data_IF_365642206962
#
_entry.id   IF_365642206962
#
_cell.length_a   1.000
_cell.length_b   1.000
_cell.length_c   1.000
_cell.angle_alpha   90.00
_cell.angle_beta   90.00
_cell.angle_gamma   90.00
#
_symmetry.space_group_name_H-M   'P 1'
#
loop_
_entity.id
_entity.type
_entity.pdbx_description
1 polymer ?
#
# COMPACT_ATOMS: atom_id res chain seq x y z
N UNK A 1 53.91 15.30 33.07
CA UNK A 1 53.00 16.31 32.39
C UNK A 1 52.74 15.63 30.69
N UNK A 2 53.76 15.21 30.15
CA UNK A 2 53.27 14.85 29.02
C UNK A 2 52.48 13.67 29.05
N UNK A 3 52.98 12.40 29.78
CA UNK A 3 52.18 10.89 29.72
C UNK A 3 51.01 11.11 29.91
N UNK A 4 50.46 12.06 30.43
CA UNK A 4 48.91 12.25 31.27
C UNK A 4 48.27 12.73 30.15
N UNK A 5 48.59 13.42 29.65
CA UNK A 5 48.17 13.95 27.80
C UNK A 5 47.83 13.08 27.04
N UNK A 6 49.29 12.40 26.69
CA UNK A 6 49.15 11.34 25.90
C UNK A 6 48.03 10.06 26.60
N UNK A 7 47.96 9.83 27.43
CA UNK A 7 46.94 8.62 27.43
C UNK A 7 45.36 9.09 27.44
N UNK A 8 45.33 10.27 27.79
CA UNK A 8 43.66 11.04 27.42
C UNK A 8 43.30 11.11 26.12
N UNK A 9 44.20 10.81 25.41
CA UNK A 9 44.39 11.08 24.31
C UNK A 9 44.30 9.50 23.38
N UNK A 10 45.12 8.75 23.92
CA UNK A 10 45.06 7.30 23.26
C UNK A 10 43.63 6.27 24.03
N UNK A 11 42.82 7.04 24.95
CA UNK A 11 41.46 6.70 25.75
C UNK A 11 40.61 6.52 24.30
N UNK A 12 40.72 5.41 23.30
CA UNK A 12 39.93 5.23 22.68
C UNK A 12 38.77 4.11 23.62
N UNK A 13 38.51 4.51 25.00
CA UNK A 13 37.41 3.73 25.86
C UNK A 13 35.97 4.67 25.41
N UNK A 14 35.70 5.60 24.73
CA UNK A 14 35.30 6.64 24.00
C UNK A 14 33.76 5.84 23.31
N UNK A 15 32.95 4.97 24.26
CA UNK A 15 31.81 4.61 24.71
C UNK A 15 31.31 5.39 25.85
N UNK A 16 31.34 6.85 25.55
CA UNK A 16 31.98 8.03 27.07
C UNK A 16 30.67 8.68 27.63
N UNK A 17 29.01 8.32 27.00
CA UNK A 17 28.20 8.73 27.56
C UNK A 17 27.02 7.44 27.19
N UNK A 18 26.44 7.26 28.06
CA UNK A 18 24.81 6.75 27.19
C UNK A 18 23.98 7.40 25.74
N UNK A 19 24.40 8.46 25.69
CA UNK A 19 23.88 9.29 25.24
C UNK A 19 23.90 9.37 23.41
N UNK A 20 25.24 8.63 23.27
CA UNK A 20 25.43 8.43 22.02
C UNK A 20 24.71 7.29 21.13
N UNK A 21 24.30 6.26 22.13
CA UNK A 21 23.92 5.14 21.94
C UNK A 21 22.13 5.54 21.35
N UNK A 22 21.82 6.49 22.64
CA UNK A 22 20.63 6.75 22.85
C UNK A 22 20.19 7.76 21.46
N UNK A 23 20.69 8.69 21.02
CA UNK A 23 21.05 9.06 20.05
C UNK A 23 21.10 8.60 18.22
N UNK A 24 21.97 7.69 18.36
CA UNK A 24 21.80 6.56 17.45
C UNK A 24 20.66 5.63 17.24
N UNK A 25 20.19 5.49 18.20
CA UNK A 25 18.55 4.31 18.52
C UNK A 25 17.32 5.10 18.42
N UNK A 26 17.36 6.64 18.68
CA UNK A 26 16.21 7.66 18.12
C UNK A 26 15.88 7.67 16.30
N UNK A 27 17.68 8.10 15.85
CA UNK A 27 17.62 8.25 14.50
C UNK A 27 17.07 7.17 13.87
N UNK A 28 17.85 5.70 13.79
CA UNK A 28 17.36 4.38 13.65
C UNK A 28 15.97 4.24 13.96
N UNK A 29 14.92 4.43 15.02
CA UNK A 29 13.54 4.86 15.16
C UNK A 29 12.67 5.98 14.33
N UNK A 30 13.39 6.73 13.73
CA UNK A 30 12.80 8.01 12.99
C UNK A 30 12.55 6.73 11.39
N UNK A 31 14.34 6.94 10.98
CA UNK A 31 14.51 6.23 9.96
C UNK A 31 13.33 4.79 9.22
N UNK A 32 13.47 3.60 10.49
CA UNK A 32 12.45 2.80 9.82
C UNK A 32 10.80 2.83 10.45
N UNK A 33 10.30 3.65 10.89
CA UNK A 33 8.92 4.65 10.87
C UNK A 33 9.02 4.74 9.61
N UNK A 34 9.77 5.98 8.46
CA UNK A 34 9.55 6.20 7.75
C UNK A 34 9.64 5.46 6.76
N UNK A 35 10.78 4.26 6.66
CA UNK A 35 10.76 3.25 6.20
C UNK A 35 9.59 2.01 5.82
N UNK A 36 8.95 1.79 7.23
CA UNK A 36 7.69 0.76 7.00
C UNK A 36 6.42 1.83 6.75
N UNK A 37 6.54 3.00 6.91
CA UNK A 37 5.30 3.41 5.81
C UNK A 37 5.25 3.45 4.20
N UNK A 38 6.81 3.52 4.15
CA UNK A 38 6.75 3.16 2.17
C UNK A 38 6.28 2.00 1.94
N UNK A 39 6.97 0.87 2.60
CA UNK A 39 6.90 -0.71 2.59
C UNK A 39 5.15 -0.67 2.54
N UNK A 40 4.60 -0.09 3.59
CA UNK A 40 2.89 0.02 3.82
C UNK A 40 2.56 0.20 2.42
N UNK A 41 2.29 1.88 1.85
CA UNK A 41 2.12 1.77 0.65
C UNK A 41 2.52 1.47 -0.35
N UNK A 42 3.27 0.43 -0.73
CA UNK A 42 4.10 -0.10 -1.74
C UNK A 42 3.15 -1.30 -1.50
N UNK A 43 3.37 -2.06 -0.42
CA UNK A 43 1.74 -3.39 -0.50
C UNK A 43 0.55 -3.13 -1.12
N UNK A 44 0.19 -1.75 -0.57
CA UNK A 44 -1.33 -1.13 -0.35
C UNK A 44 -1.04 -1.11 -2.41
N UNK A 45 -0.08 -0.54 -3.06
CA UNK A 45 -0.84 -0.54 -4.88
C UNK A 45 -0.70 -1.55 -4.67
N UNK A 46 0.14 -2.45 -4.73
CA UNK A 46 -0.28 -3.79 -5.25
C UNK A 46 -1.32 -4.65 -4.81
N UNK A 47 -1.84 -4.47 -4.08
CA UNK A 47 -3.18 -5.22 -3.89
C UNK A 47 -4.20 -3.98 -4.38
N UNK A 48 -4.11 -2.97 -4.61
CA UNK A 48 -5.03 -2.20 -5.91
C UNK A 48 -4.95 -2.80 -7.69
N UNK A 49 -3.46 -3.58 -7.82
CA UNK A 49 -3.52 -3.96 -8.80
C UNK A 49 -4.18 -5.33 -8.93
N UNK A 50 -3.89 -6.05 -7.77
CA UNK A 50 -5.00 -7.53 -7.89
C UNK A 50 -6.29 -7.20 -7.85
N UNK A 51 -6.77 -5.64 -7.09
CA UNK A 51 -7.88 -5.85 -6.72
C UNK A 51 -8.58 -5.65 -8.22
N UNK A 52 -7.79 -4.21 -8.90
CA UNK A 52 -8.00 -4.33 -10.30
C UNK A 52 -8.11 -5.71 -11.31
N UNK A 53 -6.85 -6.68 -11.15
CA UNK A 53 -7.24 -7.50 -11.42
C UNK A 53 -8.42 -8.58 -12.13
N UNK A 54 -8.50 -8.79 -10.65
CA UNK A 54 -9.44 -9.13 -9.86
C UNK A 54 -11.44 -8.80 -10.94
N UNK A 55 -10.82 -7.41 -10.51
CA UNK A 55 -12.23 -6.65 -11.18
C UNK A 55 -12.74 -6.46 -12.86
N UNK A 56 -11.36 -6.71 -13.34
CA UNK A 56 -11.08 -6.78 -14.56
C UNK A 56 -11.96 -8.27 -15.03
N UNK A 57 -11.72 -9.41 -14.28
CA UNK A 57 -12.48 -10.45 -14.86
C UNK A 57 -14.09 -10.75 -15.40
N UNK A 58 -14.30 -10.61 -16.78
CA UNK A 58 -15.24 -10.40 -17.38
C UNK A 58 -16.80 -11.61 -16.58
N UNK A 59 -17.82 -11.36 -15.60
CA UNK A 59 -18.37 -12.09 -14.93
C UNK A 59 -19.50 -11.95 -16.15
N UNK A 60 -19.95 -11.46 -17.13
CA UNK A 60 -20.67 -11.38 -18.72
C UNK A 60 -21.15 -13.02 -18.79
N UNK A 61 -22.54 -13.55 -18.92
CA UNK A 61 -22.83 -14.37 -19.48
C UNK A 61 -24.13 -13.77 -20.72
N UNK A 62 -24.57 -14.40 -21.85
CA UNK A 62 -25.72 -14.48 -22.48
C UNK A 62 -25.76 -16.04 -22.62
N UNK A 63 -26.57 -16.44 -22.73
CA UNK A 63 -27.42 -17.47 -23.13
C UNK A 63 -29.25 -16.93 -24.10
N UNK A 64 -29.00 -17.86 -25.25
CA UNK A 64 -30.73 -17.87 -26.02
C UNK A 64 -31.18 -18.51 -25.77
N UNK A 65 -32.88 -17.61 -25.81
CA UNK A 65 -34.00 -18.33 -25.66
C UNK A 65 -34.01 -19.70 -26.90
N UNK A 66 -35.23 -20.11 -27.40
CA UNK A 66 -35.57 -21.02 -28.41
C UNK A 66 -36.96 -20.84 -28.42
N UNK A 67 -37.18 -20.90 -29.64
CA UNK A 67 -38.65 -20.27 -29.99
C UNK A 67 -39.39 -21.54 -31.17
N UNK A 68 -40.38 -21.82 -30.96
CA UNK A 68 -40.85 -22.97 -31.87
C UNK A 68 -42.49 -23.24 -32.10
N UNK A 69 -43.28 -23.33 -32.97
CA UNK A 69 -44.71 -23.55 -33.73
C UNK A 69 -45.03 -22.74 -32.64
N UNK A 70 -45.21 -23.54 -31.25
CA UNK A 70 -46.06 -23.00 -30.20
C UNK A 70 -45.84 -22.87 -29.08
N UNK A 71 -44.37 -22.99 -28.78
CA UNK A 71 -43.55 -22.85 -27.57
C UNK A 71 -42.31 -21.68 -27.61
N UNK A 72 -42.11 -21.12 -26.44
CA UNK A 72 -40.73 -20.05 -26.50
C UNK A 72 -40.33 -20.10 -25.01
N UNK A 73 -39.04 -20.35 -25.10
CA UNK A 73 -38.16 -20.10 -23.73
C UNK A 73 -37.38 -18.63 -24.23
N UNK A 74 -37.61 -18.52 -22.79
CA UNK A 74 -36.44 -16.69 -23.02
C UNK A 74 -35.01 -17.19 -22.29
N UNK A 75 -34.40 -16.43 -23.14
CA UNK A 75 -32.80 -16.70 -23.23
C UNK A 75 -33.14 -15.36 -22.02
N UNK A 76 -31.62 -15.72 -21.02
CA UNK A 76 -31.29 -14.54 -20.00
C UNK A 76 -29.23 -13.89 -20.09
N UNK A 77 -29.37 -12.78 -20.08
CA UNK A 77 -28.07 -12.27 -20.41
C UNK A 77 -28.11 -11.38 -18.77
N UNK A 78 -26.48 -11.69 -18.48
CA UNK A 78 -26.27 -10.47 -17.57
C UNK A 78 -25.10 -9.76 -18.23
N UNK A 79 -24.76 -8.64 -18.22
CA UNK A 79 -23.29 -7.82 -18.71
C UNK A 79 -22.68 -7.22 -17.19
N UNK A 80 -21.65 -7.52 -16.98
CA UNK A 80 -20.37 -7.34 -16.22
C UNK A 80 -19.95 -5.78 -16.57
N UNK A 81 -19.74 -4.90 -15.79
CA UNK A 81 -19.11 -3.47 -15.85
C UNK A 81 -17.86 -3.35 -15.49
N UNK A 82 -17.06 -3.64 -15.75
CA UNK A 82 -15.19 -3.20 -15.33
C UNK A 82 -14.98 -2.15 -14.30
N UNK A 83 -14.92 -2.57 -13.29
CA UNK A 83 -14.68 -1.14 -12.88
C UNK A 83 -13.26 -1.25 -11.96
N UNK A 84 -12.87 0.11 -11.65
CA UNK A 84 -11.40 0.12 -11.05
C UNK A 84 -11.18 0.39 -9.60
N UNK A 85 -10.60 -0.07 -8.59
CA UNK A 85 -10.12 0.54 -7.87
C UNK A 85 -8.94 1.88 -7.80
N UNK A 86 -8.63 2.33 -6.75
CA UNK A 86 -7.56 3.32 -6.59
C UNK A 86 -8.25 3.87 -5.35
N UNK A 87 -6.79 3.33 -4.66
CA UNK A 87 -6.44 3.87 -3.34
C UNK A 87 -5.86 5.50 -3.06
N UNK A 88 -5.51 6.29 -3.81
CA UNK A 88 -5.58 7.53 -3.54
C UNK A 88 -6.34 8.30 -4.56
N UNK A 89 -7.89 8.24 -3.73
CA UNK A 89 -8.56 8.91 -4.46
C UNK A 89 -8.80 10.34 -3.42
N UNK A 90 -8.04 11.03 -3.92
CA UNK A 90 -7.77 12.63 -4.06
C UNK A 90 -9.00 13.04 -5.04
N UNK A 91 -9.56 12.49 -6.61
CA UNK A 91 -9.94 12.76 -7.04
C UNK A 91 -11.38 12.60 -7.01
N UNK A 92 -12.29 13.52 -7.43
CA UNK A 92 -13.77 13.64 -7.22
C UNK A 92 -14.11 12.80 -8.00
N UNK A 93 -13.97 11.49 -8.45
CA UNK A 93 -14.41 10.84 -9.17
C UNK A 93 -15.60 9.25 -8.71
N UNK A 94 -16.54 9.68 -7.93
CA UNK A 94 -17.59 9.34 -7.90
C UNK A 94 -18.01 7.96 -6.62
N UNK A 95 -16.89 7.66 -6.27
CA UNK A 95 -16.95 6.16 -5.82
C UNK A 95 -17.19 6.50 -4.41
N UNK A 96 -18.10 5.53 -4.02
CA UNK A 96 -18.90 5.88 -2.51
C UNK A 96 -17.60 5.63 -1.40
N UNK A 97 -16.42 5.04 -1.28
CA UNK A 97 -15.51 4.82 -0.56
C UNK A 97 -14.63 5.74 0.01
N UNK A 98 -14.21 7.39 -1.23
CA UNK A 98 -13.34 8.00 -0.26
C UNK A 98 -13.38 8.91 0.73
N UNK A 99 -12.36 8.75 1.36
CA UNK A 99 -12.41 9.70 2.47
C UNK A 99 -11.90 11.26 2.13
N UNK A 100 -12.48 12.32 2.31
CA UNK A 100 -12.43 13.39 1.66
C UNK A 100 -10.48 13.59 2.35
N UNK A 101 -9.82 14.17 1.27
CA UNK A 101 -8.89 14.57 1.12
C UNK A 101 -8.53 15.49 2.47
N UNK A 102 -7.76 15.82 3.07
CA UNK A 102 -7.43 16.29 4.37
C UNK A 102 -5.78 16.66 3.42
N UNK A 103 -6.01 17.92 3.05
CA UNK A 103 -4.70 18.91 2.48
C UNK A 103 -3.26 18.24 3.10
#
# INVERSE_FOLDING_TARGET
>A
MCALARQLWQDDSGALLSFEWILLATILVLAMVVGLKSVQQAVLNEFEDVANAIGALNQSFRFGGACGCCAHVGGSRFQDHGRTFDIDTCTDAGHRFSVPCEE
#
